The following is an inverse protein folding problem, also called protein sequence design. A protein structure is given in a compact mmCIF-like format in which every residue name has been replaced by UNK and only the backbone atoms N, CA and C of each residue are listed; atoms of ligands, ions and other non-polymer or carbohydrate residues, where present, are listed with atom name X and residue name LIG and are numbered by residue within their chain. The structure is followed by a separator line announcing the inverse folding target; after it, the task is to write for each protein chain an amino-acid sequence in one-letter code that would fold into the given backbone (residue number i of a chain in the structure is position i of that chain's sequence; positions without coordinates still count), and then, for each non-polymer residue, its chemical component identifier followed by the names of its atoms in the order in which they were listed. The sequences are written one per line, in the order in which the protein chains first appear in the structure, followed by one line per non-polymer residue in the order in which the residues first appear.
data_IF_880539027227
#
_entry.id   IF_880539027227
#
_cell.length_a   1.000
_cell.length_b   1.000
_cell.length_c   1.000
_cell.angle_alpha   90.00
_cell.angle_beta   90.00
_cell.angle_gamma   90.00
#
_symmetry.space_group_name_H-M   'P 1'
#
loop_
_entity.id
_entity.type
_entity.pdbx_description
1 polymer ?
#
# COMPACT_ATOMS: atom_id res chain seq x y z
N UNK A 1 0.97 30.76 -4.32
CA UNK A 1 -0.38 29.79 -4.94
C UNK A 1 -0.27 28.28 -4.71
N UNK A 2 0.33 27.76 -5.62
CA UNK A 2 1.02 26.34 -5.23
C UNK A 2 0.14 25.31 -4.12
N UNK A 3 1.22 26.06 -3.13
CA UNK A 3 0.75 25.54 -1.22
C UNK A 3 -0.30 26.24 -1.01
N UNK A 4 -1.11 27.04 -1.28
CA UNK A 4 -2.67 27.48 -0.92
C UNK A 4 -3.54 26.58 -1.58
N UNK A 5 -3.41 26.39 -2.96
CA UNK A 5 -4.64 25.30 -3.34
C UNK A 5 -4.25 23.97 -2.61
N UNK A 6 -2.77 23.67 -2.41
CA UNK A 6 -3.06 22.24 -1.70
C UNK A 6 -3.68 22.66 -0.10
N UNK A 7 -3.31 23.17 0.52
CA UNK A 7 -4.04 23.53 1.93
C UNK A 7 -5.03 23.94 1.76
N UNK A 8 -5.76 24.38 0.73
CA UNK A 8 -7.95 24.33 0.44
C UNK A 8 -7.97 22.73 -0.33
N UNK A 9 -7.06 22.29 -0.85
CA UNK A 9 -8.00 20.74 -1.52
C UNK A 9 -7.66 19.70 0.16
N UNK A 10 -6.95 20.02 1.21
CA UNK A 10 -6.60 19.08 2.29
C UNK A 10 -7.93 19.54 2.74
N UNK A 11 -7.99 20.96 3.24
CA UNK A 11 -9.52 21.32 3.83
C UNK A 11 -10.69 21.12 3.44
N UNK A 12 -10.52 20.72 1.88
CA UNK A 12 -11.66 20.48 1.11
C UNK A 12 -12.03 18.95 1.51
N UNK A 13 -10.84 18.11 1.15
CA UNK A 13 -11.13 16.70 1.46
C UNK A 13 -11.53 16.46 3.12
N UNK A 14 -11.07 17.19 3.89
CA UNK A 14 -11.54 16.97 5.04
C UNK A 14 -12.79 16.67 5.37
N UNK A 15 -13.20 18.42 4.85
CA UNK A 15 -14.38 19.22 4.73
C UNK A 15 -15.49 17.92 4.51
N UNK A 16 -15.02 17.40 3.44
CA UNK A 16 -16.30 16.02 2.74
C UNK A 16 -16.26 15.31 3.65
N UNK A 17 -15.29 14.65 4.16
CA UNK A 17 -14.88 13.27 4.84
C UNK A 17 -16.20 13.72 6.20
N UNK A 18 -16.13 14.69 7.09
CA UNK A 18 -17.16 15.27 8.28
C UNK A 18 -18.15 15.09 7.61
N UNK A 19 -18.49 15.85 6.52
CA UNK A 19 -19.92 16.04 6.23
C UNK A 19 -20.78 14.48 6.04
N UNK A 20 -19.98 13.77 5.68
CA UNK A 20 -20.11 12.08 5.16
C UNK A 20 -20.05 11.19 6.25
N UNK A 21 -19.63 12.05 7.75
CA UNK A 21 -19.39 11.21 8.69
C UNK A 21 -21.27 10.44 9.30
N UNK A 22 -20.72 9.43 9.31
CA UNK A 22 -22.28 9.36 10.50
C UNK A 22 -22.64 9.50 11.84
N UNK A 23 -21.42 9.89 13.04
CA UNK A 23 -21.34 10.47 13.70
C UNK A 23 -20.33 11.42 14.00
N UNK A 24 -20.59 12.77 13.35
CA UNK A 24 -19.96 13.81 13.88
C UNK A 24 -19.25 14.39 15.18
N UNK A 25 -19.75 14.20 16.45
CA UNK A 25 -19.71 14.17 17.62
C UNK A 25 -18.44 13.21 18.17
N UNK A 26 -18.24 12.12 17.35
CA UNK A 26 -17.30 10.99 17.75
C UNK A 26 -16.32 10.85 17.14
N UNK A 27 -15.76 11.97 16.60
CA UNK A 27 -14.88 12.20 15.22
C UNK A 27 -13.51 12.25 16.08
N UNK A 28 -12.71 11.25 16.33
CA UNK A 28 -11.18 11.32 16.89
C UNK A 28 -10.27 12.27 16.10
N UNK A 29 -10.35 13.42 16.78
CA UNK A 29 -9.59 14.54 15.95
C UNK A 29 -7.76 14.01 16.22
N UNK A 30 -7.03 13.82 16.88
CA UNK A 30 -6.24 13.62 17.50
C UNK A 30 -5.37 12.48 16.58
N UNK A 31 -5.62 11.49 16.02
CA UNK A 31 -5.18 10.27 14.66
C UNK A 31 -5.15 10.79 13.49
N UNK A 32 -6.59 11.56 13.62
CA UNK A 32 -6.49 12.43 12.22
C UNK A 32 -5.41 13.38 11.71
N UNK A 33 -5.19 14.29 13.03
CA UNK A 33 -4.11 15.55 12.71
C UNK A 33 -2.84 14.58 12.97
N UNK A 34 -2.42 13.47 13.78
CA UNK A 34 -1.20 12.48 13.98
C UNK A 34 -0.74 12.35 12.14
N UNK A 35 -1.92 11.66 11.65
CA UNK A 35 -1.69 10.89 9.88
C UNK A 35 -1.29 11.73 9.35
N UNK A 36 -2.01 13.01 9.06
CA UNK A 36 -1.45 14.15 8.39
C UNK A 36 -0.33 14.82 7.99
N UNK A 37 0.43 14.58 9.38
CA UNK A 37 1.67 14.88 10.02
C UNK A 37 2.35 13.96 9.57
N UNK A 38 2.11 12.94 10.17
CA UNK A 38 3.12 11.86 9.80
C UNK A 38 3.38 11.19 8.16
N UNK A 39 2.19 11.46 7.62
CA UNK A 39 2.07 12.04 5.93
C UNK A 39 3.02 13.32 5.18
N UNK A 40 3.03 14.10 5.78
CA UNK A 40 3.60 15.12 5.71
C UNK A 40 5.18 15.17 5.26
N UNK A 41 5.66 14.33 6.80
CA UNK A 41 6.77 14.09 7.33
C UNK A 41 7.68 13.03 6.42
N UNK A 42 6.73 12.08 6.25
CA UNK A 42 6.83 10.95 5.26
C UNK A 42 7.30 11.34 3.88
N UNK A 43 6.74 12.13 3.36
CA UNK A 43 6.50 12.81 1.85
C UNK A 43 7.64 13.65 1.66
N UNK A 44 8.05 14.68 2.58
CA UNK A 44 9.13 15.45 2.65
C UNK A 44 10.27 14.85 2.87
N UNK A 45 10.51 13.55 4.13
CA UNK A 45 11.56 12.76 3.63
C UNK A 45 11.79 12.00 2.69
N UNK A 46 10.85 11.45 2.09
CA UNK A 46 10.98 10.26 0.76
C UNK A 46 11.29 11.05 -0.28
N UNK A 47 10.53 12.18 -0.91
CA UNK A 47 10.72 12.89 -1.79
C UNK A 47 11.46 14.52 -2.13
N UNK A 48 11.93 14.80 -0.76
CA UNK A 48 12.87 15.88 -0.58
C UNK A 48 14.01 15.83 -0.47
N UNK A 49 14.50 14.90 -0.20
CA UNK A 49 15.99 14.11 0.79
C UNK A 49 16.77 13.78 0.02
N UNK A 50 18.29 13.71 0.43
CA UNK A 50 18.90 12.87 -0.85
C UNK A 50 19.25 11.28 -0.61
N UNK A 51 18.67 11.15 0.87
CA UNK A 51 18.36 9.80 1.65
C UNK A 51 17.21 9.34 1.11
N UNK A 52 16.07 10.20 1.44
CA UNK A 52 14.98 9.77 0.70
C UNK A 52 15.11 9.19 -0.81
N UNK A 53 15.94 10.15 -1.75
CA UNK A 53 15.87 9.62 -3.18
C UNK A 53 16.61 8.47 -3.46
N UNK A 54 17.82 7.99 -2.56
CA UNK A 54 18.73 6.72 -2.48
C UNK A 54 17.83 5.45 -2.28
N UNK A 55 16.77 5.86 -1.20
CA UNK A 55 16.24 4.49 -0.51
C UNK A 55 14.79 4.46 -1.37
N UNK A 56 14.21 5.49 -2.25
CA UNK A 56 13.13 5.25 -2.99
C UNK A 56 13.38 4.93 -4.38
N UNK A 57 14.96 5.08 -5.19
CA UNK A 57 15.83 4.42 -6.58
C UNK A 57 15.87 3.36 -6.03
N UNK A 58 16.77 3.13 -4.72
CA UNK A 58 16.99 1.60 -5.02
C UNK A 58 16.00 0.50 -4.81
N UNK A 59 14.77 0.82 -4.52
CA UNK A 59 13.22 0.18 -4.32
C UNK A 59 12.59 -0.25 -5.62
N UNK A 60 12.90 1.08 -6.74
CA UNK A 60 12.48 1.03 -7.98
C UNK A 60 13.31 0.21 -8.72
N UNK A 61 14.54 0.32 -8.81
CA UNK A 61 16.07 -0.32 -8.79
C UNK A 61 15.60 -1.89 -9.50
N UNK A 62 15.35 -2.34 -7.56
CA UNK A 62 14.73 -3.81 -7.00
C UNK A 62 13.82 -4.04 -7.88
N UNK A 63 12.27 -3.42 -7.97
CA UNK A 63 10.98 -3.97 -8.99
C UNK A 63 11.37 -4.15 -10.22
N UNK A 64 12.05 -3.02 -10.85
CA UNK A 64 12.46 -3.26 -11.87
C UNK A 64 13.62 -4.56 -12.54
N UNK A 65 14.23 -5.15 -11.80
CA UNK A 65 14.82 -6.00 -12.11
C UNK A 65 13.74 -7.42 -11.98
N UNK A 66 12.91 -7.63 -10.88
CA UNK A 66 12.27 -8.44 -10.72
C UNK A 66 10.94 -8.40 -11.52
N UNK A 67 11.06 -7.46 -12.76
CA UNK A 67 10.18 -7.48 -13.74
C UNK A 67 10.84 -8.46 -15.33
N UNK A 68 12.57 -7.43 -14.83
CA UNK A 68 13.08 -8.28 -15.71
C UNK A 68 12.82 -9.94 -15.76
N UNK A 69 13.19 -10.26 -14.47
CA UNK A 69 13.13 -11.90 -14.54
C UNK A 69 11.52 -12.45 -14.58
N UNK A 70 10.99 -11.63 -14.71
CA UNK A 70 9.13 -11.89 -14.54
C UNK A 70 9.01 -11.86 -16.37
N UNK A 71 10.15 -11.17 -17.16
CA UNK A 71 10.06 -10.70 -19.04
C UNK A 71 10.51 -12.41 -19.24
N UNK A 72 11.90 -12.78 -18.84
CA UNK A 72 12.53 -13.73 -18.81
C UNK A 72 11.40 -15.11 -18.92
N UNK A 73 10.95 -15.01 -17.95
CA UNK A 73 9.62 -16.47 -17.71
C UNK A 73 8.57 -15.99 -18.98
N UNK A 74 8.12 -14.92 -19.08
CA UNK A 74 6.91 -14.82 -20.11
C UNK A 74 7.66 -15.07 -21.43
N UNK A 75 8.68 -14.91 -21.58
CA UNK A 75 9.36 -15.26 -22.90
C UNK A 75 10.03 -17.00 -23.13
N UNK A 76 9.98 -17.52 -22.20
CA UNK A 76 10.33 -18.73 -21.96
C UNK A 76 8.92 -19.51 -22.33
N UNK A 77 7.55 -19.27 -21.48
CA UNK A 77 6.55 -19.70 -22.06
C UNK A 77 5.70 -19.34 -22.99
N UNK A 78 6.24 -18.43 -23.88
CA UNK A 78 5.26 -17.55 -24.26
C UNK A 78 5.84 -16.52 -25.71
N UNK A 79 7.41 -16.42 -25.92
CA UNK A 79 8.15 -16.29 -26.91
C UNK A 79 7.94 -16.04 -28.29
N UNK A 80 7.28 -16.94 -28.93
CA UNK A 80 7.38 -17.21 -30.05
C UNK A 80 5.46 -16.81 -30.34
N UNK A 81 4.63 -16.27 -29.10
CA UNK A 81 3.13 -16.69 -29.62
C UNK A 81 3.22 -14.76 -30.44
N UNK A 82 3.95 -13.64 -30.15
CA UNK A 82 3.68 -12.13 -30.53
C UNK A 82 4.67 -12.39 -31.80
N UNK A 83 3.96 -11.55 -32.53
CA UNK A 83 4.73 -10.86 -33.87
C UNK A 83 5.99 -9.82 -32.90
N UNK A 84 7.35 -10.31 -32.83
CA UNK A 84 8.24 -9.76 -32.08
C UNK A 84 8.31 -7.53 -32.36
N UNK A 85 7.40 -7.38 -33.35
CA UNK A 85 7.75 -5.63 -33.91
C UNK A 85 6.00 -5.30 -33.10
N UNK A 86 4.91 -5.85 -32.24
CA UNK A 86 3.94 -5.38 -31.93
C UNK A 86 3.74 -5.71 -29.91
N UNK A 87 3.60 -4.41 -29.42
CA UNK A 87 3.65 -4.87 -28.31
C UNK A 87 2.14 -5.41 -27.96
N UNK A 88 2.27 -6.44 -27.18
CA UNK A 88 1.11 -7.44 -26.28
C UNK A 88 1.10 -6.67 -24.99
N UNK A 89 -0.21 -6.00 -25.15
CA UNK A 89 -0.34 -5.90 -23.30
C UNK A 89 -0.50 -6.84 -22.56
N UNK A 90 -0.98 -8.01 -22.85
CA UNK A 90 -1.27 -9.90 -22.08
C UNK A 90 -0.09 -9.85 -21.59
N UNK A 91 1.02 -9.91 -22.53
CA UNK A 91 2.01 -10.46 -22.38
C UNK A 91 3.02 -9.62 -21.19
N UNK A 92 2.91 -7.97 -22.18
CA UNK A 92 4.10 -7.14 -21.04
C UNK A 92 3.69 -7.05 -19.67
N UNK A 93 2.11 -6.66 -19.86
CA UNK A 93 1.92 -6.11 -18.02
C UNK A 93 1.06 -7.72 -17.39
N UNK A 94 0.03 -7.82 -18.02
CA UNK A 94 -0.56 -8.85 -16.75
C UNK A 94 0.20 -10.47 -16.13
N UNK A 95 1.32 -10.57 -17.25
CA UNK A 95 1.71 -11.96 -17.15
C UNK A 95 3.04 -11.81 -16.16
N UNK A 96 3.92 -10.43 -16.20
CA UNK A 96 4.37 -10.02 -15.05
C UNK A 96 3.97 -9.65 -13.71
N UNK A 97 2.77 -9.24 -13.96
CA UNK A 97 1.55 -9.67 -12.35
C UNK A 97 1.41 -11.66 -11.58
N UNK A 98 1.55 -12.17 -12.18
CA UNK A 98 1.65 -13.51 -11.67
C UNK A 98 3.03 -13.88 -11.45
N UNK A 99 3.92 -13.47 -12.18
CA UNK A 99 4.95 -13.34 -11.10
C UNK A 99 5.00 -13.42 -9.68
N UNK A 100 5.00 -12.08 -9.87
CA UNK A 100 4.61 -10.88 -8.82
C UNK A 100 4.01 -11.42 -7.59
N UNK A 101 2.55 -11.88 -7.26
CA UNK A 101 1.73 -12.35 -7.37
C UNK A 101 2.43 -13.94 -7.37
N UNK A 102 3.05 -14.64 -7.63
CA UNK A 102 3.72 -16.03 -6.79
C UNK A 102 4.79 -15.84 -6.32
N UNK A 103 5.61 -14.49 -5.85
CA UNK A 103 6.51 -14.16 -5.46
C UNK A 103 5.96 -13.73 -4.09
N UNK A 104 5.00 -12.77 -3.94
CA UNK A 104 4.21 -12.70 -3.16
C UNK A 104 3.69 -13.51 -1.75
N UNK A 105 2.66 -14.56 -2.85
CA UNK A 105 2.79 -15.53 -1.87
C UNK A 105 3.79 -16.60 -1.22
N UNK A 106 5.01 -17.24 -2.21
CA UNK A 106 6.24 -17.65 -1.57
C UNK A 106 6.56 -16.55 -0.02
N UNK A 107 6.49 -15.34 -0.04
CA UNK A 107 7.27 -14.38 0.68
C UNK A 107 6.47 -14.49 2.02
N UNK A 108 4.96 -14.79 2.01
CA UNK A 108 3.43 -14.76 2.66
C UNK A 108 3.71 -16.21 3.17
N UNK A 109 4.04 -17.28 2.44
CA UNK A 109 4.31 -18.59 3.52
C UNK A 109 5.64 -19.04 4.32
N UNK A 110 6.81 -17.93 3.91
CA UNK A 110 7.98 -17.70 4.36
C UNK A 110 8.16 -16.94 5.57
N UNK A 111 7.04 -15.95 5.12
CA UNK A 111 6.70 -15.13 6.59
C UNK A 111 7.53 -14.16 6.80
N UNK A 112 8.56 -13.60 5.51
CA UNK A 112 8.72 -12.41 5.53
C UNK A 112 7.92 -11.12 5.77
N UNK A 113 6.92 -11.20 4.33
CA UNK A 113 6.07 -10.37 4.53
C UNK A 113 5.18 -10.19 5.96
N UNK A 114 4.57 -10.56 6.19
CA UNK A 114 4.00 -10.63 7.75
C UNK A 114 5.08 -10.12 8.45
N UNK A 115 6.02 -10.67 8.53
CA UNK A 115 7.19 -9.90 9.76
C UNK A 115 6.82 -7.87 9.32
N UNK A 116 7.33 -7.85 8.18
CA UNK A 116 7.37 -6.30 7.62
C UNK A 116 6.16 -5.92 7.88
N UNK A 117 5.11 -6.56 7.63
CA UNK A 117 3.71 -5.92 7.77
C UNK A 117 3.65 -5.31 9.61
N UNK A 118 3.75 -6.76 9.95
CA UNK A 118 3.36 -6.35 11.80
C UNK A 118 4.56 -5.41 12.21
N UNK A 119 5.69 -5.48 12.39
CA UNK A 119 6.75 -4.55 12.60
C UNK A 119 6.19 -2.87 12.43
N UNK A 120 6.14 -2.24 10.94
CA UNK A 120 5.48 -1.27 10.58
C UNK A 120 4.10 -1.15 11.31
N UNK A 121 2.88 -1.79 11.22
CA UNK A 121 1.76 -1.80 11.85
C UNK A 121 1.61 -1.74 13.14
N UNK A 122 3.01 -2.32 14.27
CA UNK A 122 2.80 -1.92 15.27
C UNK A 122 3.15 -0.19 15.34
N UNK A 123 4.27 -0.48 14.41
CA UNK A 123 4.88 1.46 14.73
C UNK A 123 4.10 2.16 14.70
N UNK A 124 3.25 2.26 13.56
CA UNK A 124 2.19 3.07 13.72
C UNK A 124 1.10 3.14 14.23
N UNK A 125 0.50 1.59 14.69
CA UNK A 125 -0.20 2.04 15.56
C UNK A 125 0.11 2.57 17.34
N UNK A 126 1.30 2.51 17.37
CA UNK A 126 1.97 3.23 18.45
C UNK A 126 2.11 4.77 18.23
N UNK A 127 2.01 5.31 16.67
CA UNK A 127 2.06 6.97 16.90
C UNK A 127 0.80 7.33 17.05
N UNK A 128 -0.14 6.74 15.70
CA UNK A 128 -1.47 6.95 15.88
C UNK A 128 -2.65 6.75 16.55
N UNK A 129 -2.37 5.87 17.84
CA UNK A 129 -2.92 5.50 19.11
C UNK A 129 -4.41 4.78 18.33
N UNK A 130 -4.79 4.19 17.31
CA UNK A 130 -5.55 3.29 16.66
C UNK A 130 -4.94 2.04 17.00
N UNK A 131 -6.28 1.15 16.59
CA UNK A 131 -6.08 -0.05 16.96
C UNK A 131 -4.84 -1.04 16.47
N UNK A 132 -4.38 -1.98 16.79
CA UNK A 132 -3.40 -2.74 15.76
C UNK A 132 -3.81 -3.67 14.72
N UNK A 133 -4.89 -3.66 14.72
CA UNK A 133 -5.50 -4.47 13.41
C UNK A 133 -5.68 -3.55 12.25
N UNK A 134 -6.05 -2.35 12.62
CA UNK A 134 -6.65 -1.16 11.68
C UNK A 134 -5.35 -0.98 11.38
N UNK A 135 -3.94 -0.76 12.36
CA UNK A 135 -3.06 -0.39 11.58
C UNK A 135 -2.15 -1.57 10.60
N UNK A 136 -2.17 -2.60 11.25
CA UNK A 136 -1.41 -3.87 10.66
C UNK A 136 -2.22 -3.84 8.87
N UNK A 137 -3.56 -3.69 9.32
CA UNK A 137 -4.61 -3.62 7.85
C UNK A 137 -3.88 -2.79 7.09
N UNK A 138 -3.94 -1.59 7.37
CA UNK A 138 -3.55 -0.19 6.68
C UNK A 138 -1.89 -0.21 5.88
N UNK A 139 -0.89 -0.77 6.21
CA UNK A 139 -0.36 -1.45 6.33
C UNK A 139 -0.47 -2.49 4.96
N UNK A 140 -0.55 -3.29 5.46
CA UNK A 140 -0.95 -4.84 4.68
C UNK A 140 -1.23 -4.56 3.29
N UNK A 141 -2.62 -3.35 3.28
CA UNK A 141 -2.75 -3.04 2.32
C UNK A 141 -2.52 -2.18 0.92
N UNK A 142 -1.22 -1.54 1.53
CA UNK A 142 -0.27 -0.52 0.39
C UNK A 142 0.54 -1.67 0.72
N UNK A 143 0.86 -2.71 1.02
CA UNK A 143 1.97 -3.94 0.76
C UNK A 143 1.57 -5.22 -0.65
N UNK A 144 0.64 -5.85 -0.32
CA UNK A 144 0.20 -6.83 -0.64
C UNK A 144 -1.16 -6.67 -1.85
N UNK A 145 -1.61 -5.54 -1.45
CA UNK A 145 -3.23 -5.47 -2.30
C UNK A 145 -4.06 -5.63 -1.58
N UNK A 146 -5.12 -4.99 -1.77
CA UNK A 146 -6.72 -5.00 -0.85
C UNK A 146 -6.89 -6.35 -0.69
N UNK A 147 -6.83 -7.63 -1.39
CA UNK A 147 -7.69 -8.85 -1.85
C UNK A 147 -6.78 -9.75 -0.98
N UNK A 148 -5.77 -9.65 -0.56
CA UNK A 148 -4.71 -10.19 -0.26
C UNK A 148 -4.80 -10.43 1.35
N UNK A 149 -4.72 -9.16 2.13
CA UNK A 149 -5.39 -8.75 3.23
C UNK A 149 -6.09 -9.53 3.72
N UNK A 150 -7.38 -9.90 3.26
CA UNK A 150 -8.61 -10.52 3.59
C UNK A 150 -8.17 -11.45 4.00
N UNK A 151 -7.38 -12.47 3.24
CA UNK A 151 -6.61 -13.94 3.89
C UNK A 151 -5.94 -13.68 4.92
N UNK A 152 -4.79 -12.76 5.11
CA UNK A 152 -4.45 -12.76 6.45
C UNK A 152 -5.47 -12.96 7.90
N UNK A 153 -6.73 -11.58 7.80
CA UNK A 153 -7.65 -11.56 8.81
C UNK A 153 -8.85 -12.42 8.42
N UNK A 154 -8.67 -13.53 7.33
CA UNK A 154 -9.80 -13.78 6.90
C UNK A 154 -11.03 -14.74 8.67
N UNK A 155 -10.12 -15.37 9.66
CA UNK A 155 -11.14 -15.98 11.09
C UNK A 155 -10.73 -14.67 11.88
N UNK A 156 -10.63 -13.48 11.76
CA UNK A 156 -10.96 -12.25 12.61
C UNK A 156 -12.28 -11.34 11.97
N UNK A 157 -12.37 -11.60 10.58
CA UNK A 157 -13.61 -11.10 10.29
C UNK A 157 -14.66 -10.73 10.73
N UNK A 158 -15.33 -12.45 10.85
CA UNK A 158 -16.58 -12.32 11.60
C UNK A 158 -17.04 -11.88 12.80
N UNK A 159 -15.57 -11.36 13.86
CA UNK A 159 -15.60 -10.90 14.78
C UNK A 159 -15.79 -9.77 15.51
N UNK A 160 -15.54 -8.73 14.27
CA UNK A 160 -15.18 -7.33 14.12
C UNK A 160 -16.58 -6.68 13.79
N UNK A 161 -16.81 -5.52 14.74
CA UNK A 161 -17.93 -4.70 14.65
C UNK A 161 -17.60 -4.05 13.66
N UNK A 162 -19.07 -3.54 12.97
CA UNK A 162 -19.10 -2.71 11.71
C UNK A 162 -18.16 -1.57 11.58
N UNK A 163 -17.85 -0.72 12.69
CA UNK A 163 -17.27 0.47 12.64
C UNK A 163 -15.81 0.05 12.38
N UNK A 164 -15.48 -0.93 12.91
CA UNK A 164 -14.01 -1.65 12.50
C UNK A 164 -13.75 -2.23 11.60
N UNK A 165 -14.87 -2.91 10.56
CA UNK A 165 -14.72 -3.55 9.21
C UNK A 165 -14.61 -2.57 8.15
N UNK A 166 -15.24 -1.12 8.38
CA UNK A 166 -15.08 -0.35 7.62
C UNK A 166 -13.47 0.06 7.59
N UNK A 167 -12.97 0.05 8.59
CA UNK A 167 -11.09 0.42 9.02
C UNK A 167 -10.35 -0.80 7.91
N UNK A 168 -10.70 -1.45 7.29
CA UNK A 168 -10.19 -2.68 6.66
C UNK A 168 -10.25 -2.41 5.18
#
# INVERSE_FOLDING_TARGET
MKYLIGIFGLVLILGIAWLASNDRKKVKYRPIITMVILQFILGFLLLNTSVGNILISGIADGFGELLKYAADGVNFVFGGLVNQKEFSFFLSVLMPIVFISALIGILQHIKVLPIIVKSIGLALSKVNGMGKLESYNAVASAILGQSEVFISVKKQLGLLPEKRMYTL
#
